data_IF_698018232613
#
_entry.id   IF_698018232613
#
_cell.length_a   1.000
_cell.length_b   1.000
_cell.length_c   1.000
_cell.angle_alpha   90.00
_cell.angle_beta   90.00
_cell.angle_gamma   90.00
#
_symmetry.space_group_name_H-M   'P 1'
#
loop_
_entity.id
_entity.type
_entity.pdbx_description
1 polymer ?
#
# COMPACT_ATOMS: atom_id res chain seq x y z
N UNK A 1 -9.91 24.54 3.61
CA UNK A 1 -9.15 24.03 3.59
C UNK A 1 -8.63 23.54 1.90
N UNK A 2 -7.44 23.53 2.23
CA UNK A 2 -6.51 22.60 0.99
C UNK A 2 -6.10 21.42 0.50
N UNK A 3 -6.46 20.93 -0.04
CA UNK A 3 -6.23 19.55 -0.14
C UNK A 3 -4.60 19.38 -0.71
N UNK A 4 -3.04 18.63 0.11
CA UNK A 4 -2.54 18.01 -0.02
C UNK A 4 -2.01 17.09 -0.93
N UNK A 5 -2.52 16.11 -0.27
CA UNK A 5 -2.36 14.64 -0.55
C UNK A 5 -3.43 14.00 -0.59
N UNK A 6 -3.59 13.10 -1.91
CA UNK A 6 -5.29 12.38 -2.27
C UNK A 6 -4.62 10.96 -2.28
N UNK A 7 -6.05 9.91 -1.95
CA UNK A 7 -5.54 8.84 -2.35
C UNK A 7 -5.95 8.48 -3.59
N UNK A 8 -5.43 7.34 -4.65
CA UNK A 8 -5.37 6.94 -5.66
C UNK A 8 -6.86 6.72 -6.12
N UNK A 9 -7.49 7.17 -6.92
CA UNK A 9 -9.09 7.15 -7.27
C UNK A 9 -9.24 5.60 -7.65
N UNK A 10 -8.33 4.93 -8.16
CA UNK A 10 -8.86 4.06 -9.47
C UNK A 10 -8.55 2.63 -8.84
N UNK A 11 -9.27 1.45 -8.11
CA UNK A 11 -9.52 0.17 -7.75
C UNK A 11 -9.24 -0.69 -8.48
N UNK A 12 -9.18 -0.72 -9.87
CA UNK A 12 -9.14 -1.81 -10.47
C UNK A 12 -8.13 -2.46 -10.22
N UNK A 13 -6.73 -2.35 -10.10
CA UNK A 13 -5.55 -3.03 -9.75
C UNK A 13 -5.78 -4.23 -8.48
N UNK A 14 -5.68 -2.98 -7.44
CA UNK A 14 -6.66 -4.02 -6.33
C UNK A 14 -6.99 -4.77 -6.24
N UNK A 15 -8.51 -4.75 -6.68
CA UNK A 15 -9.18 -5.51 -7.28
C UNK A 15 -8.70 -6.87 -8.05
N UNK A 16 -8.37 -6.94 -9.03
CA UNK A 16 -7.40 -7.70 -10.09
C UNK A 16 -6.37 -8.26 -8.97
N UNK A 17 -5.37 -7.75 -8.22
CA UNK A 17 -4.62 -8.69 -7.18
C UNK A 17 -5.31 -9.27 -6.51
N UNK A 18 -6.36 -8.81 -5.38
CA UNK A 18 -7.17 -9.65 -4.71
C UNK A 18 -7.78 -10.53 -5.39
N UNK A 19 -8.20 -10.77 -6.79
CA UNK A 19 -8.80 -11.70 -7.23
C UNK A 19 -8.08 -12.91 -7.25
N UNK A 20 -6.79 -12.45 -8.06
CA UNK A 20 -5.36 -13.24 -8.14
C UNK A 20 -5.23 -14.23 -7.27
N UNK A 21 -5.00 -13.38 -5.66
CA UNK A 21 -4.75 -13.99 -4.83
C UNK A 21 -5.61 -14.82 -3.99
N UNK A 22 -6.96 -14.90 -4.45
CA UNK A 22 -8.49 -15.79 -4.38
C UNK A 22 -7.96 -17.11 -4.89
N UNK A 23 -7.63 -16.59 -6.08
CA UNK A 23 -8.15 -17.37 -7.44
C UNK A 23 -6.18 -18.70 -6.94
N UNK A 24 -5.72 -18.29 -7.13
CA UNK A 24 -4.58 -19.10 -6.42
C UNK A 24 -4.44 -19.60 -4.99
N UNK A 25 -5.45 -19.20 -3.93
CA UNK A 25 -5.47 -19.74 -2.85
C UNK A 25 -6.41 -20.78 -2.86
N UNK A 26 -7.53 -20.81 -3.69
CA UNK A 26 -8.35 -21.76 -4.15
C UNK A 26 -7.58 -22.96 -4.87
N UNK A 27 -6.86 -22.44 -6.19
CA UNK A 27 -5.66 -23.66 -6.90
C UNK A 27 -4.94 -24.62 -5.90
N UNK A 28 -4.25 -24.13 -4.76
CA UNK A 28 -3.37 -24.50 -3.80
C UNK A 28 -4.56 -25.54 -2.84
N UNK A 29 -5.34 -24.87 -2.32
CA UNK A 29 -6.14 -26.02 -1.72
C UNK A 29 -6.57 -27.20 -2.59
N UNK A 30 -6.79 -27.24 -3.98
CA UNK A 30 -7.45 -28.55 -5.13
C UNK A 30 -5.67 -28.72 -4.88
N UNK A 31 -4.53 -28.12 -5.67
CA UNK A 31 -3.41 -29.07 -6.87
C UNK A 31 -2.84 -29.70 -5.49
N UNK A 32 -2.55 -29.11 -4.22
CA UNK A 32 -2.00 -29.41 -3.07
C UNK A 32 -2.51 -31.11 -2.62
N UNK A 33 -3.54 -31.43 -2.55
CA UNK A 33 -3.83 -32.74 -1.99
C UNK A 33 -3.81 -33.69 -3.24
N UNK A 34 -3.87 -32.96 -4.58
CA UNK A 34 -4.29 -33.46 -5.70
C UNK A 34 -2.72 -34.28 -6.63
N UNK A 35 -1.81 -33.45 -5.80
CA UNK A 35 -0.71 -33.75 -6.57
C UNK A 35 -0.07 -34.97 -5.35
N UNK A 36 -0.25 -34.66 -3.96
CA UNK A 36 0.13 -36.17 -2.99
C UNK A 36 -0.87 -37.24 -3.96
N UNK A 37 -1.98 -37.08 -4.09
CA UNK A 37 -2.66 -38.36 -4.51
C UNK A 37 -2.62 -38.91 -5.86
N UNK A 38 -1.62 -38.21 -6.82
CA UNK A 38 -1.43 -38.39 -7.97
C UNK A 38 -0.37 -39.38 -7.83
N UNK A 39 0.91 -39.93 -6.56
CA UNK A 39 1.39 -40.60 -6.26
C UNK A 39 1.19 -41.71 -5.24
N UNK A 40 0.48 -42.00 -4.30
CA UNK A 40 -0.01 -42.67 -3.68
C UNK A 40 -1.29 -42.24 -2.98
N UNK A 41 -2.67 -42.26 -2.93
CA UNK A 41 -3.23 -41.67 -2.41
C UNK A 41 -4.04 -42.21 -0.94
N UNK A 42 -3.16 -43.50 -0.50
CA UNK A 42 -2.80 -43.69 0.65
C UNK A 42 -2.10 -42.94 1.64
N UNK A 43 -1.27 -42.06 1.22
CA UNK A 43 -0.26 -41.12 1.69
C UNK A 43 -0.83 -39.99 2.43
N UNK A 44 -2.14 -39.79 1.74
CA UNK A 44 -3.46 -38.85 2.83
C UNK A 44 -3.82 -39.54 3.99
N UNK A 45 -3.52 -40.45 4.40
CA UNK A 45 -4.09 -41.58 5.17
C UNK A 45 -3.11 -40.97 6.51
N UNK A 46 -2.11 -40.88 6.34
CA UNK A 46 -0.63 -41.19 7.03
C UNK A 46 -1.05 -39.32 8.17
N UNK A 47 -1.17 -39.67 9.12
CA UNK A 47 -1.17 -37.90 9.97
C UNK A 47 0.02 -36.98 9.69
N UNK A 48 0.77 -37.51 9.42
CA UNK A 48 2.00 -36.40 8.99
C UNK A 48 2.48 -35.91 7.62
N UNK A 49 2.20 -36.66 7.12
CA UNK A 49 1.83 -36.28 5.19
C UNK A 49 0.61 -35.39 5.32
N UNK A 50 -0.56 -35.63 5.60
CA UNK A 50 -1.63 -34.50 6.25
C UNK A 50 -1.62 -33.40 6.84
N UNK A 51 -0.61 -33.51 7.86
CA UNK A 51 -0.16 -32.37 8.50
C UNK A 51 0.32 -31.46 8.15
N UNK A 52 1.60 -32.02 7.18
CA UNK A 52 2.31 -31.38 6.13
C UNK A 52 1.66 -30.64 5.34
N UNK A 53 0.42 -31.00 4.54
CA UNK A 53 -0.37 -30.98 3.57
C UNK A 53 -0.84 -29.27 4.31
N UNK A 54 -1.27 -29.79 5.01
CA UNK A 54 -2.66 -28.41 5.84
C UNK A 54 -1.44 -27.59 6.29
N UNK A 55 -0.20 -27.99 6.87
CA UNK A 55 0.98 -26.36 7.41
C UNK A 55 0.96 -25.77 5.88
N UNK A 56 1.35 -26.61 5.02
CA UNK A 56 1.43 -25.94 3.67
C UNK A 56 0.63 -25.44 3.10
N UNK A 57 -1.05 -25.39 3.23
CA UNK A 57 -2.09 -24.54 2.89
C UNK A 57 -1.99 -23.36 3.74
N UNK A 58 -1.73 -23.61 4.91
CA UNK A 58 -2.07 -22.32 6.21
C UNK A 58 -0.95 -21.27 5.30
N UNK A 59 0.02 -22.09 5.54
CA UNK A 59 1.79 -20.66 5.28
C UNK A 59 1.03 -19.63 3.92
N UNK A 60 0.34 -20.94 2.74
CA UNK A 60 0.78 -20.59 1.27
C UNK A 60 -0.85 -19.38 1.91
N UNK A 61 -1.62 -19.63 1.66
CA UNK A 61 -2.78 -18.92 2.33
C UNK A 61 -2.48 -17.36 3.29
N UNK A 62 -2.05 -17.71 4.24
CA UNK A 62 -1.41 -16.20 4.45
C UNK A 62 -0.51 -15.44 4.19
N UNK A 63 0.73 -16.16 3.24
CA UNK A 63 1.14 -15.31 2.30
C UNK A 63 0.55 -14.49 1.56
N UNK A 64 -0.57 -15.04 0.58
CA UNK A 64 -1.39 -14.88 -0.61
C UNK A 64 -2.86 -13.73 0.73
N UNK A 65 -2.96 -13.70 1.33
CA UNK A 65 -3.20 -12.77 2.31
C UNK A 65 -2.90 -11.70 2.52
N UNK A 66 -1.66 -11.92 2.59
CA UNK A 66 -0.79 -10.57 3.03
C UNK A 66 -0.24 -9.87 1.83
N UNK A 67 -0.10 -10.48 0.65
CA UNK A 67 0.52 -9.76 -0.44
C UNK A 67 -0.49 -9.82 -1.14
N UNK A 68 -1.67 -9.90 -1.31
CA UNK A 68 -2.62 -9.99 -2.52
C UNK A 68 -4.08 -8.95 -1.49
N UNK A 69 -4.29 -9.69 -0.70
CA UNK A 69 -6.00 -9.49 0.00
C UNK A 69 -5.83 -8.19 1.22
N UNK A 70 -4.78 -7.92 1.64
CA UNK A 70 -4.59 -6.95 2.77
C UNK A 70 -4.04 -5.69 2.08
N UNK A 71 -3.41 -5.31 1.29
CA UNK A 71 -3.80 -4.02 0.46
C UNK A 71 -4.62 -3.51 -0.05
N UNK A 72 -5.83 -4.33 -0.47
CA UNK A 72 -7.43 -3.96 -1.11
C UNK A 72 -7.98 -3.72 0.65
N UNK A 73 -7.96 -4.35 1.33
CA UNK A 73 -8.45 -3.91 2.77
C UNK A 73 -7.91 -2.57 3.05
N UNK A 74 -6.42 -2.19 3.18
CA UNK A 74 -6.39 -1.23 3.97
C UNK A 74 -6.88 0.02 3.23
N UNK A 75 -6.56 -0.40 1.68
CA UNK A 75 -6.89 0.75 0.72
C UNK A 75 -8.63 1.17 1.09
N UNK A 76 -9.17 0.30 1.07
CA UNK A 76 -10.83 0.54 1.31
C UNK A 76 -11.21 1.09 2.93
N UNK A 77 -10.24 0.72 3.78
CA UNK A 77 -9.91 2.09 5.16
C UNK A 77 -9.59 3.41 5.30
N UNK A 78 -9.00 3.27 4.58
CA UNK A 78 -8.18 5.13 4.12
C UNK A 78 -9.44 6.20 3.69
N UNK A 79 -9.51 7.28 4.11
CA UNK A 79 -10.31 8.57 3.08
C UNK A 79 -9.72 9.01 2.03
N UNK A 80 -10.86 9.70 1.49
CA UNK A 80 -10.16 9.82 -0.13
C UNK A 80 -8.97 11.22 0.14
N UNK A 81 -9.18 11.87 1.34
CA UNK A 81 -8.30 12.87 1.46
C UNK A 81 -7.29 12.07 2.64
N UNK A 82 -6.05 12.22 2.49
CA UNK A 82 -4.19 11.98 2.77
C UNK A 82 -4.02 12.86 3.67
N UNK A 83 -3.94 14.08 3.54
CA UNK A 83 -3.72 15.20 3.90
C UNK A 83 -4.13 16.51 3.30
N UNK A 84 -4.80 17.59 4.38
CA UNK A 84 -4.58 18.94 3.69
C UNK A 84 -5.00 19.79 4.71
N UNK A 85 -4.46 20.89 4.55
CA UNK A 85 -3.98 22.30 5.17
C UNK A 85 -5.09 22.98 5.20
N UNK A 86 -5.37 23.93 6.52
CA UNK A 86 -6.26 24.94 6.48
C UNK A 86 -5.05 26.42 6.76
N UNK A 87 -3.92 26.07 6.35
CA UNK A 87 -3.07 27.05 6.34
C UNK A 87 -2.16 27.80 7.41
N UNK A 88 -2.67 27.03 9.36
CA UNK A 88 -1.85 27.14 10.43
C UNK A 88 -1.60 25.83 10.42
N UNK A 89 -2.32 24.89 10.47
CA UNK A 89 -1.82 23.36 10.69
C UNK A 89 -2.03 22.43 8.79
N UNK A 90 -1.36 21.42 9.45
CA UNK A 90 -1.27 20.28 8.67
C UNK A 90 -2.52 19.20 8.95
N UNK A 91 -3.25 18.57 8.56
CA UNK A 91 -4.20 17.44 9.12
C UNK A 91 -4.11 16.27 8.33
N UNK A 92 -3.18 15.42 9.08
CA UNK A 92 -3.22 13.95 8.33
C UNK A 92 -4.23 12.73 8.90
N UNK A 93 -4.61 12.22 7.64
CA UNK A 93 -5.42 11.41 7.86
C UNK A 93 -5.46 9.85 7.43
N UNK A 94 -3.99 9.34 7.50
CA UNK A 94 -3.27 8.29 7.64
C UNK A 94 -3.72 6.99 8.45
N UNK A 95 -3.20 6.09 8.68
CA UNK A 95 -3.09 5.30 9.57
C UNK A 95 -2.99 5.61 11.04
N UNK A 96 -1.68 6.68 11.16
CA UNK A 96 -2.45 7.82 12.64
C UNK A 96 -2.62 9.06 12.15
N UNK A 97 -3.65 9.57 12.79
CA UNK A 97 -4.46 10.92 12.65
C UNK A 97 -3.73 11.69 13.29
N UNK A 98 -3.64 12.72 12.62
CA UNK A 98 -2.71 14.14 13.41
C UNK A 98 -3.02 15.74 13.16
N UNK A 99 -2.68 16.37 13.88
CA UNK A 99 -3.29 17.50 13.51
C UNK A 99 -1.45 18.25 13.71
N UNK A 100 -1.04 18.86 12.87
CA UNK A 100 0.83 19.13 13.25
C UNK A 100 0.76 20.82 12.72
N UNK A 101 1.39 21.78 13.81
CA UNK A 101 1.40 23.31 12.91
C UNK A 101 2.32 23.17 11.56
N UNK A 102 1.83 23.97 10.98
CA UNK A 102 2.86 23.75 9.48
C UNK A 102 4.00 24.72 9.55
N UNK A 103 5.06 25.18 10.43
CA UNK A 103 5.77 25.69 10.81
C UNK A 103 6.56 24.46 11.15
N UNK A 104 5.88 23.26 11.97
CA UNK A 104 7.03 22.48 12.22
C UNK A 104 7.65 21.54 10.79
N UNK A 105 6.95 21.85 9.96
CA UNK A 105 7.57 21.33 8.30
C UNK A 105 8.58 21.77 8.02
N UNK A 106 9.15 22.85 8.91
CA UNK A 106 10.33 23.75 8.13
C UNK A 106 11.90 22.22 7.30
N UNK A 107 11.72 21.83 8.71
CA UNK A 107 12.78 20.58 8.23
C UNK A 107 11.89 19.29 8.44
N UNK A 108 10.91 19.33 7.67
CA UNK A 108 9.84 17.84 7.32
C UNK A 108 10.91 17.12 6.02
N UNK A 109 10.82 15.92 6.21
CA UNK A 109 11.56 15.26 4.95
C UNK A 109 10.74 14.44 4.68
N UNK A 110 10.42 14.63 3.20
CA UNK A 110 9.35 13.83 2.52
C UNK A 110 9.81 12.58 1.69
N UNK A 111 9.85 11.26 1.44
CA UNK A 111 10.44 10.24 0.70
C UNK A 111 9.28 9.15 0.32
N UNK A 112 9.26 8.82 -0.55
CA UNK A 112 7.82 8.07 -1.43
C UNK A 112 8.55 7.18 -2.30
N UNK A 113 7.75 6.25 -2.47
CA UNK A 113 8.21 4.61 -2.04
C UNK A 113 7.16 3.95 -3.70
N UNK A 114 7.75 3.58 -4.18
CA UNK A 114 6.89 2.70 -5.11
C UNK A 114 6.42 1.42 -4.71
N UNK A 115 5.74 0.43 -5.35
CA UNK A 115 5.19 -0.86 -5.29
C UNK A 115 6.31 -0.95 -5.70
N UNK A 116 6.33 -2.76 -5.56
CA UNK A 116 7.41 -3.54 -6.04
C UNK A 116 6.98 -3.92 -7.71
N UNK A 117 5.43 -3.85 -7.66
CA UNK A 117 5.07 -4.14 -9.38
C UNK A 117 6.17 -3.17 -10.28
N UNK A 118 6.34 -1.99 -9.61
CA UNK A 118 7.23 -0.69 -10.64
C UNK A 118 8.17 -0.90 -10.56
N UNK A 119 9.52 -1.44 -9.80
CA UNK A 119 10.65 -2.41 -9.92
C UNK A 119 10.80 -2.94 -11.72
N UNK A 120 9.64 -3.83 -12.39
CA UNK A 120 9.85 -3.78 -13.50
C UNK A 120 9.28 -2.49 -14.67
N UNK A 121 10.42 -2.20 -15.80
CA UNK A 121 10.00 -1.25 -16.40
C UNK A 121 8.64 -1.71 -17.52
N UNK A 122 8.67 -2.82 -17.78
CA UNK A 122 7.55 -3.38 -18.53
C UNK A 122 6.14 -3.10 -17.71
N UNK A 123 6.39 -3.88 -16.73
CA UNK A 123 4.98 -3.99 -15.63
C UNK A 123 4.48 -2.79 -15.60
N UNK A 124 5.73 -1.78 -14.69
CA UNK A 124 4.99 -0.68 -14.30
C UNK A 124 4.84 0.33 -15.94
N UNK A 125 5.63 0.49 -16.94
CA UNK A 125 4.69 1.17 -18.25
C UNK A 125 3.14 0.21 -18.50
N UNK A 126 3.08 -1.04 -18.52
CA UNK A 126 1.48 -1.53 -18.17
C UNK A 126 1.00 -0.93 -17.53
N UNK A 127 0.88 -0.42 -16.23
CA UNK A 127 0.34 -0.72 -14.91
C UNK A 127 -0.53 0.89 -14.74
N UNK A 128 1.20 1.73 -15.29
CA UNK A 128 0.65 3.50 -15.67
C UNK A 128 -0.43 3.51 -16.59
N UNK A 129 -0.11 2.79 -17.98
CA UNK A 129 -0.71 2.53 -18.94
C UNK A 129 -2.41 2.28 -18.09
N UNK A 130 -2.39 1.48 -18.13
CA UNK A 130 -3.97 1.13 -17.00
C UNK A 130 -4.69 1.66 -16.32
N UNK A 131 -3.95 2.23 -15.06
CA UNK A 131 -4.59 3.03 -13.79
C UNK A 131 -4.73 4.44 -14.71
N UNK A 132 -3.73 5.06 -15.36
CA UNK A 132 -3.51 6.22 -15.87
C UNK A 132 -2.78 7.12 -14.55
N UNK A 133 -2.98 6.34 -13.75
CA UNK A 133 -1.70 7.36 -12.54
C UNK A 133 -1.09 6.33 -12.25
N UNK A 134 0.35 6.71 -11.08
CA UNK A 134 1.61 6.22 -10.64
C UNK A 134 0.47 6.49 -9.03
N UNK A 135 0.92 5.26 -8.37
CA UNK A 135 0.76 5.06 -6.89
C UNK A 135 1.92 4.58 -6.40
N UNK A 136 1.59 5.14 -4.68
CA UNK A 136 2.63 4.71 -3.81
C UNK A 136 2.72 4.99 -2.64
N UNK A 137 3.28 4.69 -1.88
CA UNK A 137 3.65 4.96 -0.43
C UNK A 137 4.22 6.63 -0.15
N UNK A 138 3.63 7.66 0.77
CA UNK A 138 4.37 8.62 1.08
C UNK A 138 4.68 8.80 2.49
N UNK A 139 6.53 8.48 2.87
CA UNK A 139 6.77 8.81 4.13
C UNK A 139 6.68 10.31 4.91
N UNK A 140 6.43 10.81 5.69
CA UNK A 140 6.50 12.50 6.26
C UNK A 140 7.22 12.04 6.88
N UNK A 141 8.38 12.57 7.47
CA UNK A 141 9.10 12.16 8.84
C UNK A 141 9.22 13.90 9.47
N UNK A 142 8.39 14.41 10.65
CA UNK A 142 8.23 15.79 10.95
C UNK A 142 8.89 15.55 12.24
N UNK A 143 10.17 16.30 12.52
CA UNK A 143 11.07 16.38 13.85
C UNK A 143 9.97 17.27 14.44
N UNK A 144 10.01 16.14 16.13
CA UNK A 144 9.39 16.44 17.34
C UNK A 144 7.89 16.33 17.09
N UNK A 145 7.39 15.68 16.24
CA UNK A 145 6.51 14.97 15.31
C UNK A 145 5.81 14.01 15.70
N UNK A 146 7.37 13.03 14.71
CA UNK A 146 7.35 11.74 14.41
C UNK A 146 7.23 11.70 12.70
N UNK A 147 7.27 10.26 12.18
CA UNK A 147 6.99 9.82 10.99
C UNK A 147 5.70 9.31 10.96
N UNK A 148 4.90 9.51 9.42
CA UNK A 148 3.76 9.92 8.85
C UNK A 148 3.47 9.01 7.75
N UNK A 149 3.29 7.42 7.36
CA UNK A 149 2.95 6.70 6.20
C UNK A 149 1.72 6.96 5.56
N UNK A 150 1.98 7.45 4.61
CA UNK A 150 0.17 7.61 3.60
C UNK A 150 0.66 6.30 2.69
N UNK A 151 -0.68 5.87 2.42
CA UNK A 151 -0.48 4.88 1.50
C UNK A 151 -1.50 4.75 0.36
N UNK A 152 -0.96 4.46 -1.00
CA UNK A 152 -1.84 4.29 -1.82
C UNK A 152 -1.86 5.93 -2.38
N UNK A 153 -0.48 6.99 -2.07
CA UNK A 153 -0.80 7.92 -2.74
C UNK A 153 -1.04 8.16 -4.56
N UNK A 154 -1.95 9.18 -5.26
CA UNK A 154 -1.72 9.25 -6.25
C UNK A 154 -0.86 9.85 -7.02
N UNK A 155 0.19 9.75 -8.39
CA UNK A 155 1.07 9.86 -8.43
C UNK A 155 1.96 10.45 -7.80
N UNK A 156 2.23 9.49 -6.50
CA UNK A 156 2.93 9.69 -5.54
C UNK A 156 4.50 10.48 -5.85
N UNK A 157 5.48 10.38 -7.10
CA UNK A 157 6.49 11.57 -7.39
C UNK A 157 5.79 12.65 -7.26
N UNK A 158 5.29 13.05 -7.98
CA UNK A 158 4.64 14.28 -8.55
C UNK A 158 3.66 15.26 -6.69
N UNK A 159 3.24 14.32 -6.26
CA UNK A 159 2.37 14.58 -4.87
C UNK A 159 3.61 14.86 -3.91
N UNK A 160 4.83 14.17 -3.79
CA UNK A 160 5.91 14.51 -3.36
C UNK A 160 7.04 15.80 -3.41
N UNK A 161 6.98 16.05 -4.79
CA UNK A 161 7.33 17.16 -5.26
C UNK A 161 6.48 18.57 -5.08
N UNK A 162 5.56 18.50 -5.24
CA UNK A 162 4.50 19.53 -5.01
C UNK A 162 4.05 19.97 -3.16
N UNK A 163 4.19 18.42 -2.50
CA UNK A 163 4.02 18.89 -1.05
C UNK A 163 5.54 19.91 -0.58
N UNK A 164 6.63 19.32 -1.12
CA UNK A 164 8.08 20.07 -0.53
C UNK A 164 7.57 21.36 -0.97
N UNK A 165 7.61 21.15 -2.47
CA UNK A 165 8.05 22.53 -2.42
C UNK A 165 6.26 23.70 -2.13
N UNK A 166 5.61 23.20 -2.11
CA UNK A 166 4.45 23.72 -0.74
C UNK A 166 4.83 23.85 0.55
N UNK A 167 5.36 23.42 1.29
CA UNK A 167 6.16 23.42 3.22
C UNK A 167 6.96 24.50 2.43
N UNK A 168 7.89 24.19 1.32
CA UNK A 168 9.36 25.86 1.52
C UNK A 168 8.74 27.14 1.12
N UNK A 169 7.42 27.02 0.89
CA UNK A 169 7.04 27.61 0.47
C UNK A 169 6.13 28.78 1.51
N UNK A 170 5.49 28.16 2.09
CA UNK A 170 5.07 28.42 3.24
C UNK A 170 6.12 28.41 4.75
N UNK A 171 6.91 27.82 4.79
CA UNK A 171 7.72 28.10 6.02
C UNK A 171 8.76 29.48 5.63
N UNK A 172 8.77 29.76 4.70
CA UNK A 172 9.48 31.28 4.49
C UNK A 172 8.56 32.32 4.19
N UNK A 173 7.41 32.04 4.58
CA UNK A 173 6.60 33.06 4.87
C UNK A 173 6.04 33.41 6.40
N UNK A 174 6.54 32.71 6.99
CA UNK A 174 5.92 32.32 8.54
C UNK A 174 7.25 33.12 9.29
N UNK A 175 8.73 33.41 8.25
CA UNK A 175 9.84 33.84 9.24
C UNK A 175 10.05 35.28 8.99
N UNK A 176 8.72 35.91 7.74
CA UNK A 176 8.79 37.45 7.43
C UNK A 176 7.41 38.38 8.30
#
# INVERSE_FOLDING_TARGET
MKVLVKKMSKLGILKLEMAFGAIAMVAMVILLPAGVMQGDPSLLLNPYVLGTVVIGMLMFGLFAYFLFMRPYFLYRKLPEVLAETDGEYVYIYGKKQAKIPLAAFADAMVTYHLPFLYSNELIAVLITHLLSEQYGDLDLDVPGYGSYKLHFVSNVRQTADELLTFLCNATTKVEQ
#
